data_IF_703032993860
#
_entry.id   IF_703032993860
#
_cell.length_a   1.000
_cell.length_b   1.000
_cell.length_c   1.000
_cell.angle_alpha   90.00
_cell.angle_beta   90.00
_cell.angle_gamma   90.00
#
_symmetry.space_group_name_H-M   'P 1'
#
loop_
_entity.id
_entity.type
_entity.pdbx_description
1 polymer ?
#
# COMPACT_ATOMS: atom_id res chain seq x y z
N UNK A 1 -4.20 7.51 7.03
CA UNK A 1 -3.37 8.67 7.46
C UNK A 1 -1.89 8.27 7.47
N UNK A 2 -1.64 6.96 7.38
CA UNK A 2 -0.27 6.46 7.37
C UNK A 2 -0.21 5.11 6.67
N UNK A 3 -0.44 4.05 7.44
CA UNK A 3 -0.40 2.71 6.88
C UNK A 3 -1.37 2.60 5.70
N UNK A 4 -2.43 3.40 5.74
CA UNK A 4 -3.41 3.39 4.67
C UNK A 4 -2.73 3.70 3.35
N UNK A 5 -1.76 4.61 3.39
CA UNK A 5 -1.01 4.98 2.20
C UNK A 5 0.12 3.98 1.99
N UNK A 6 0.43 3.23 3.03
CA UNK A 6 1.49 2.23 2.99
C UNK A 6 0.92 0.91 2.47
N UNK A 7 -0.28 0.57 2.93
CA UNK A 7 -0.92 -0.67 2.51
C UNK A 7 -1.37 -0.58 1.06
N UNK A 8 -1.60 0.66 0.60
CA UNK A 8 -2.05 0.87 -0.77
C UNK A 8 -0.86 0.80 -1.74
N UNK A 9 0.33 0.98 -1.20
CA UNK A 9 1.54 0.93 -2.01
C UNK A 9 2.02 -0.51 -2.16
N UNK A 10 1.95 -1.26 -1.07
CA UNK A 10 2.38 -2.65 -1.08
C UNK A 10 1.31 -3.53 -1.73
N UNK A 11 0.09 -3.03 -1.78
CA UNK A 11 -1.02 -3.78 -2.38
C UNK A 11 -0.85 -3.83 -3.90
N UNK A 12 0.30 -4.30 -4.35
CA UNK A 12 0.56 -4.41 -5.78
C UNK A 12 1.91 -5.10 -6.03
N UNK A 13 2.96 -4.31 -6.15
CA UNK A 13 4.29 -4.85 -6.38
C UNK A 13 4.33 -5.64 -7.69
N UNK A 14 3.19 -5.73 -8.35
CA UNK A 14 3.11 -6.46 -9.62
C UNK A 14 1.74 -6.27 -10.26
N UNK A 15 1.68 -5.39 -11.26
CA UNK A 15 0.42 -5.12 -11.96
C UNK A 15 0.70 -4.77 -13.42
#
# INVERSE_FOLDING_TARGET
GLFDKLKSLVSDDKK
#
